data_IF_906364082405
#
_entry.id   IF_906364082405
#
_cell.length_a   1.000
_cell.length_b   1.000
_cell.length_c   1.000
_cell.angle_alpha   90.00
_cell.angle_beta   90.00
_cell.angle_gamma   90.00
#
_symmetry.space_group_name_H-M   'P 1'
#
loop_
_entity.id
_entity.type
_entity.pdbx_description
1 polymer ?
#
# COMPACT_ATOMS: atom_id res chain seq x y z
N UNK A 1 31.14 -8.28 6.11
CA UNK A 1 30.24 -8.92 7.33
C UNK A 1 28.94 -8.37 6.11
N UNK A 2 28.11 -9.49 5.09
CA UNK A 2 27.07 -9.34 4.24
C UNK A 2 25.78 -9.62 5.26
N UNK A 3 24.97 -8.69 5.30
CA UNK A 3 23.96 -8.06 5.93
C UNK A 3 22.85 -8.59 5.18
N UNK A 4 22.27 -10.19 5.74
CA UNK A 4 21.49 -10.97 4.74
C UNK A 4 19.90 -10.02 5.79
N UNK A 5 19.60 -9.07 4.94
CA UNK A 5 18.22 -7.92 5.53
C UNK A 5 17.02 -9.03 4.40
N UNK A 6 16.29 -9.37 4.96
CA UNK A 6 15.05 -9.92 4.60
C UNK A 6 14.21 -9.21 3.31
N UNK A 7 13.95 -9.80 2.11
CA UNK A 7 13.75 -9.43 1.17
C UNK A 7 12.59 -8.77 1.27
N UNK A 8 11.97 -7.59 1.65
CA UNK A 8 10.54 -7.24 1.30
C UNK A 8 10.40 -5.78 2.53
N UNK A 9 11.73 -4.85 1.78
CA UNK A 9 11.84 -3.18 2.29
C UNK A 9 12.13 -2.59 1.27
N UNK A 10 10.78 -1.40 0.39
CA UNK A 10 11.37 -0.53 -0.84
C UNK A 10 12.29 0.46 -0.15
N UNK A 11 13.18 0.88 -0.21
CA UNK A 11 14.13 1.96 -0.13
C UNK A 11 13.34 3.12 -0.80
N UNK A 12 13.01 4.26 -0.39
CA UNK A 12 12.28 5.53 -1.30
C UNK A 12 12.83 6.19 -2.33
N UNK A 13 14.79 6.08 -1.59
CA UNK A 13 16.06 6.87 -2.47
C UNK A 13 15.61 6.36 -4.21
N UNK A 14 15.37 4.56 -4.03
CA UNK A 14 15.71 4.37 -4.74
C UNK A 14 14.57 4.20 -6.39
N UNK A 15 13.35 4.87 -5.88
CA UNK A 15 11.97 4.98 -6.27
C UNK A 15 11.85 6.51 -6.71
N UNK A 16 12.55 7.89 -6.33
CA UNK A 16 12.35 8.49 -6.26
C UNK A 16 13.45 9.60 -7.56
N UNK A 17 13.19 10.51 -8.02
CA UNK A 17 13.78 10.98 -9.49
C UNK A 17 14.64 12.33 -8.47
N UNK A 18 15.81 12.27 -9.55
CA UNK A 18 16.97 13.15 -8.59
C UNK A 18 16.48 14.52 -9.30
N UNK A 19 15.21 14.71 -10.54
CA UNK A 19 15.69 15.63 -11.02
C UNK A 19 14.35 16.26 -10.54
N UNK A 20 12.88 15.84 -10.01
CA UNK A 20 11.62 15.93 -9.67
C UNK A 20 11.26 16.05 -8.24
N UNK A 21 12.55 15.42 -7.58
CA UNK A 21 12.26 14.83 -6.55
C UNK A 21 10.64 14.08 -6.35
N UNK A 22 9.89 13.67 -6.69
CA UNK A 22 9.21 12.95 -7.09
C UNK A 22 9.04 11.11 -7.04
N UNK A 23 7.93 10.53 -6.93
CA UNK A 23 8.54 9.38 -6.72
C UNK A 23 7.81 8.63 -8.65
N UNK A 24 8.85 8.04 -8.99
CA UNK A 24 8.68 7.77 -10.60
C UNK A 24 7.52 7.24 -10.96
N UNK A 25 7.16 8.11 -11.90
CA UNK A 25 5.88 7.49 -13.03
C UNK A 25 6.38 6.73 -14.03
N UNK A 26 6.98 7.07 -14.54
CA UNK A 26 7.85 6.70 -15.88
C UNK A 26 9.06 6.75 -15.77
N UNK A 27 10.27 5.93 -15.46
CA UNK A 27 11.43 5.94 -15.12
C UNK A 27 12.57 5.48 -16.48
N UNK A 28 13.32 6.28 -16.74
CA UNK A 28 14.15 5.90 -17.51
C UNK A 28 15.41 5.63 -16.91
N UNK A 29 16.38 4.81 -17.56
CA UNK A 29 17.79 5.07 -16.98
C UNK A 29 18.61 5.33 -18.11
N UNK A 30 19.47 6.07 -17.87
CA UNK A 30 20.44 6.98 -18.81
C UNK A 30 21.86 6.52 -19.01
N UNK A 31 22.56 6.35 -20.63
CA UNK A 31 23.94 5.57 -20.21
C UNK A 31 24.99 5.92 -19.01
N UNK A 32 24.98 6.60 -18.11
CA UNK A 32 25.43 6.99 -16.86
C UNK A 32 25.23 6.48 -15.59
N UNK A 33 24.30 5.16 -15.82
CA UNK A 33 23.40 4.78 -14.79
C UNK A 33 22.23 4.76 -13.57
N UNK A 34 22.39 6.70 -13.73
CA UNK A 34 21.18 6.69 -13.42
C UNK A 34 20.04 6.41 -14.06
N UNK A 35 18.68 6.78 -12.61
CA UNK A 35 17.06 6.95 -13.29
C UNK A 35 16.69 7.87 -13.12
N UNK A 36 15.85 8.40 -14.05
CA UNK A 36 15.18 9.82 -14.45
C UNK A 36 13.49 9.16 -14.81
N UNK A 37 13.13 10.52 -14.08
CA UNK A 37 11.51 10.75 -15.24
C UNK A 37 11.67 11.30 -16.53
N UNK A 38 11.06 10.47 -17.46
CA UNK A 38 11.18 10.43 -18.89
C UNK A 38 10.85 11.71 -19.23
N UNK A 39 9.61 12.63 -18.76
CA UNK A 39 9.49 13.99 -19.22
C UNK A 39 10.78 14.80 -18.52
N UNK A 40 11.23 14.60 -17.46
CA UNK A 40 12.22 15.47 -16.81
C UNK A 40 13.52 15.90 -17.50
N UNK A 41 13.85 14.17 -17.98
CA UNK A 41 15.17 14.25 -18.03
C UNK A 41 15.23 14.59 -20.06
N UNK A 42 14.11 14.49 -20.71
CA UNK A 42 13.67 15.10 -21.91
C UNK A 42 14.37 16.38 -22.29
N UNK A 43 13.06 16.91 -21.36
CA UNK A 43 13.52 18.29 -21.27
C UNK A 43 14.70 18.94 -20.80
N UNK A 44 15.60 18.21 -19.92
CA UNK A 44 17.09 18.51 -19.39
C UNK A 44 17.98 18.29 -20.93
N UNK A 45 18.00 17.33 -21.53
CA UNK A 45 18.17 17.01 -22.80
C UNK A 45 18.65 18.00 -23.82
N UNK A 46 17.56 18.36 -23.85
CA UNK A 46 17.18 19.85 -24.69
C UNK A 46 17.20 21.09 -24.62
N UNK A 47 17.22 21.28 -23.65
CA UNK A 47 18.07 22.61 -23.24
C UNK A 47 20.02 22.52 -22.70
N UNK A 48 20.55 21.10 -22.29
CA UNK A 48 21.69 21.13 -21.66
C UNK A 48 22.03 20.48 -22.63
N UNK A 49 21.68 19.07 -22.86
CA UNK A 49 22.41 18.28 -23.89
C UNK A 49 23.49 17.13 -23.20
N UNK A 50 23.15 17.19 -21.62
CA UNK A 50 24.13 16.49 -20.61
C UNK A 50 22.74 16.21 -19.78
N UNK A 51 24.19 14.86 -18.73
CA UNK A 51 23.56 14.52 -17.52
C UNK A 51 23.45 15.40 -16.62
N UNK A 52 22.16 15.23 -15.61
CA UNK A 52 22.13 16.14 -14.95
C UNK A 52 23.20 16.04 -13.31
N UNK A 53 23.35 14.81 -13.31
CA UNK A 53 24.33 14.58 -12.15
C UNK A 53 25.35 14.14 -12.07
N UNK A 54 25.92 13.51 -13.61
CA UNK A 54 27.73 13.33 -13.98
C UNK A 54 28.01 14.50 -15.06
N UNK A 55 27.40 15.62 -15.38
CA UNK A 55 27.64 16.47 -16.29
C UNK A 55 28.37 16.18 -17.60
N UNK A 56 27.99 14.97 -17.82
CA UNK A 56 28.58 14.26 -19.43
C UNK A 56 27.68 14.35 -20.22
N UNK A 57 28.01 14.59 -21.34
CA UNK A 57 26.89 14.87 -22.98
C UNK A 57 26.42 13.24 -22.89
N UNK A 58 24.94 14.00 -22.60
CA UNK A 58 23.55 12.74 -23.10
C UNK A 58 22.60 13.04 -23.76
N UNK A 59 22.83 11.82 -24.74
CA UNK A 59 21.51 11.86 -25.84
C UNK A 59 20.58 11.28 -25.33
N UNK A 60 18.99 12.04 -26.18
CA UNK A 60 17.72 11.38 -25.76
C UNK A 60 17.97 9.80 -26.20
N UNK A 61 18.34 9.47 -27.15
CA UNK A 61 18.15 8.06 -27.47
C UNK A 61 19.30 7.26 -26.72
N UNK A 62 19.84 7.79 -25.73
CA UNK A 62 20.48 6.80 -24.36
C UNK A 62 19.77 6.61 -23.55
N UNK A 63 18.46 7.14 -23.32
CA UNK A 63 17.29 6.71 -22.23
C UNK A 63 16.81 5.24 -22.85
N UNK A 64 17.01 4.64 -22.06
CA UNK A 64 15.92 2.86 -21.68
C UNK A 64 15.22 3.00 -20.58
N UNK A 65 13.59 2.19 -20.87
CA UNK A 65 13.20 2.03 -19.42
C UNK A 65 13.92 1.52 -18.47
N UNK A 66 13.04 1.64 -17.45
CA UNK A 66 13.86 0.95 -16.04
C UNK A 66 12.75 0.76 -15.63
N UNK A 67 12.23 -0.99 -16.17
CA UNK A 67 11.11 -1.37 -15.74
C UNK A 67 10.91 -1.91 -14.30
N UNK A 68 11.99 -2.41 -13.70
CA UNK A 68 12.06 -3.18 -12.45
C UNK A 68 11.88 -1.75 -11.22
N UNK A 69 12.26 -0.76 -11.58
CA UNK A 69 11.92 0.50 -10.70
C UNK A 69 10.66 1.02 -11.18
N UNK A 70 10.34 0.84 -12.40
CA UNK A 70 8.56 1.23 -12.64
C UNK A 70 7.86 0.25 -12.01
N UNK A 71 8.23 -0.69 -11.94
CA UNK A 71 7.23 -2.09 -10.94
C UNK A 71 6.64 -1.70 -9.27
N UNK A 72 8.23 -0.96 -8.97
CA UNK A 72 8.66 -0.56 -7.46
C UNK A 72 7.66 0.10 -6.82
N UNK A 73 8.21 1.55 -7.84
CA UNK A 73 7.47 2.88 -7.68
C UNK A 73 5.73 2.36 -7.93
N UNK A 74 5.38 2.14 -8.63
CA UNK A 74 3.89 1.46 -8.98
C UNK A 74 2.85 0.90 -7.62
N UNK A 75 3.81 -0.09 -7.31
CA UNK A 75 3.53 -0.76 -5.66
C UNK A 75 3.64 0.35 -5.06
N UNK A 76 4.73 1.52 -4.59
CA UNK A 76 4.77 2.14 -3.51
C UNK A 76 3.13 3.40 -3.89
N UNK A 77 3.11 3.60 -4.86
CA UNK A 77 1.81 4.24 -4.95
C UNK A 77 0.36 3.92 -4.64
N UNK A 78 0.20 2.29 -4.89
CA UNK A 78 -0.69 1.55 -4.74
C UNK A 78 -0.84 0.89 -3.23
N UNK A 79 0.33 1.29 -2.57
CA UNK A 79 0.37 1.01 -0.92
C UNK A 79 -0.66 2.61 -0.24
N UNK A 80 -0.12 3.50 -0.82
CA UNK A 80 -0.25 4.80 -0.47
C UNK A 80 -2.09 4.97 -0.96
N UNK A 81 -2.45 4.47 -2.06
CA UNK A 81 -3.95 4.43 -2.32
C UNK A 81 -4.86 3.66 -1.30
N UNK A 82 -4.52 2.79 -0.73
CA UNK A 82 -5.51 2.28 0.16
C UNK A 82 -5.49 3.11 1.17
N UNK A 83 -4.89 4.23 1.96
CA UNK A 83 -4.77 4.88 2.67
C UNK A 83 -5.79 5.89 2.05
N UNK A 84 -6.44 6.07 1.07
CA UNK A 84 -7.45 6.88 0.06
C UNK A 84 -8.90 6.58 0.16
N UNK A 85 -8.97 5.25 -0.68
CA UNK A 85 -9.63 4.77 -1.20
C UNK A 85 -10.82 4.08 -0.20
N UNK A 86 -10.70 3.86 1.37
CA UNK A 86 -11.13 3.72 2.61
C UNK A 86 -10.91 4.46 3.73
N UNK A 87 -12.27 5.47 3.95
CA UNK A 87 -12.48 5.49 5.40
C UNK A 87 -13.44 4.73 6.12
N UNK A 88 -12.25 3.51 6.34
CA UNK A 88 -12.73 2.98 7.43
C UNK A 88 -11.86 3.21 8.73
N UNK A 89 -13.48 3.67 9.19
CA UNK A 89 -13.01 4.54 10.88
C UNK A 89 -11.82 3.70 11.30
N UNK A 90 -11.31 4.15 12.25
CA UNK A 90 -10.28 3.61 13.21
C UNK A 90 -9.06 3.09 13.09
N UNK A 91 -8.04 3.09 12.35
CA UNK A 91 -6.23 2.84 12.95
C UNK A 91 -6.19 4.26 13.40
N UNK A 92 -5.34 4.31 14.11
CA UNK A 92 -4.85 5.57 14.86
C UNK A 92 -3.40 5.80 13.99
N UNK A 93 -3.23 7.21 13.94
CA UNK A 93 -1.88 7.56 13.29
C UNK A 93 -0.47 6.83 13.44
N UNK A 94 0.15 6.27 12.54
CA UNK A 94 1.32 5.87 12.72
C UNK A 94 2.54 7.13 12.27
N UNK A 95 3.65 7.49 13.10
CA UNK A 95 4.39 8.36 13.24
C UNK A 95 4.92 8.36 11.87
N UNK A 96 5.85 9.66 11.60
CA UNK A 96 6.67 10.21 10.49
C UNK A 96 8.23 9.26 10.73
N UNK A 97 7.92 7.84 10.07
CA UNK A 97 9.38 7.48 9.37
C UNK A 97 9.22 7.06 8.37
N UNK A 98 10.54 7.52 7.37
CA UNK A 98 10.21 6.93 6.08
C UNK A 98 10.29 5.30 5.61
N UNK A 99 9.66 4.91 6.53
CA UNK A 99 10.31 3.63 6.34
C UNK A 99 8.63 2.52 6.02
N UNK A 100 8.24 2.29 4.65
CA UNK A 100 6.50 1.75 4.53
C UNK A 100 6.93 0.09 4.60
N UNK A 101 6.28 -0.51 6.00
CA UNK A 101 6.88 -1.70 5.64
C UNK A 101 5.35 -2.36 4.74
N UNK A 102 5.81 -2.84 3.84
CA UNK A 102 4.53 -3.72 2.70
C UNK A 102 3.99 -4.74 3.78
N UNK A 103 3.02 -4.87 4.28
CA UNK A 103 2.63 -5.68 5.11
C UNK A 103 0.93 -6.06 4.24
N UNK A 104 1.06 -6.00 3.23
CA UNK A 104 -0.48 -5.90 2.31
C UNK A 104 -1.71 -7.86 2.67
N UNK A 105 -0.87 -8.53 4.20
CA UNK A 105 -1.34 -9.58 4.12
C UNK A 105 -2.46 -9.36 5.02
N UNK A 106 -2.67 -8.48 6.19
CA UNK A 106 -3.53 -8.73 7.41
C UNK A 106 -4.77 -7.49 7.54
N UNK A 107 -5.28 -7.24 6.33
CA UNK A 107 -6.16 -5.92 5.88
C UNK A 107 -7.59 -6.71 5.58
N UNK A 108 -7.41 -8.11 5.03
CA UNK A 108 -8.87 -8.06 4.28
C UNK A 108 -9.48 -9.13 4.82
N UNK A 109 -9.08 -10.02 5.76
CA UNK A 109 -9.57 -11.36 6.32
C UNK A 109 -10.26 -11.40 7.70
N UNK A 110 -10.28 -10.24 8.48
CA UNK A 110 -10.63 -10.42 9.92
C UNK A 110 -11.60 -9.81 9.73
N UNK A 111 -12.58 -8.69 9.12
CA UNK A 111 -14.13 -7.97 9.50
C UNK A 111 -15.24 -8.79 9.01
N UNK A 112 -15.27 -9.44 7.80
CA UNK A 112 -16.09 -11.03 7.58
C UNK A 112 -15.78 -11.79 8.75
N UNK A 113 -15.05 -12.16 9.12
CA UNK A 113 -15.56 -13.13 10.43
C UNK A 113 -15.65 -12.77 12.29
N UNK A 114 -15.25 -11.32 12.24
CA UNK A 114 -16.13 -10.87 13.07
C UNK A 114 -17.92 -10.37 12.85
N UNK A 115 -18.26 -10.11 11.73
CA UNK A 115 -19.74 -9.78 11.79
C UNK A 115 -20.26 -10.76 11.48
N UNK A 116 -20.10 -12.56 11.00
CA UNK A 116 -20.21 -13.39 11.06
C UNK A 116 -20.42 -14.09 12.21
N UNK A 117 -19.80 -13.53 13.22
CA UNK A 117 -19.43 -14.10 15.04
C UNK A 117 -21.01 -13.37 15.92
N UNK A 118 -20.64 -12.06 15.46
CA UNK A 118 -22.00 -11.12 15.61
C UNK A 118 -23.42 -11.59 15.53
N UNK A 119 -23.62 -11.77 14.04
CA UNK A 119 -24.70 -12.39 13.74
C UNK A 119 -25.35 -13.91 14.76
N UNK A 120 -24.05 -14.98 14.92
CA UNK A 120 -24.64 -16.25 15.12
C UNK A 120 -25.01 -15.78 16.54
N UNK A 121 -23.87 -14.83 17.46
CA UNK A 121 -24.20 -15.03 18.76
C UNK A 121 -25.52 -14.03 18.80
N UNK A 122 -26.08 -13.24 18.55
CA UNK A 122 -27.47 -12.55 18.43
C UNK A 122 -28.40 -13.92 17.85
N UNK A 123 -28.15 -14.91 16.94
CA UNK A 123 -29.35 -15.78 16.64
C UNK A 123 -29.49 -17.30 18.13
N UNK A 124 -28.21 -17.11 18.78
CA UNK A 124 -27.98 -18.00 19.73
C UNK A 124 -28.50 -17.55 20.71
N UNK A 125 -27.96 -15.96 21.00
CA UNK A 125 -28.99 -15.12 22.22
C UNK A 125 -30.41 -14.96 21.67
N UNK A 126 -31.11 -14.62 20.71
CA UNK A 126 -32.89 -14.44 20.38
C UNK A 126 -32.84 -16.39 20.84
N UNK A 127 -33.00 -17.07 20.53
CA UNK A 127 -33.12 -18.59 20.98
C UNK A 127 -33.55 -18.89 22.16
N UNK A 128 -32.21 -18.82 22.65
CA UNK A 128 -32.43 -18.59 24.11
C UNK A 128 -33.31 -17.74 25.06
N UNK A 129 -33.64 -16.86 24.81
CA UNK A 129 -34.46 -15.91 24.72
C UNK A 129 -36.14 -16.77 24.91
N UNK A 130 -36.30 -16.66 23.28
CA UNK A 130 -37.22 -17.78 22.89
C UNK A 130 -37.96 -18.78 23.82
N UNK A 131 -36.78 -19.45 24.17
CA UNK A 131 -36.92 -21.06 24.93
C UNK A 131 -37.18 -20.65 26.61
N UNK A 132 -36.61 -19.42 26.80
CA UNK A 132 -37.09 -19.20 28.27
C UNK A 132 -38.17 -18.40 28.32
N UNK A 133 -38.90 -17.50 27.53
CA UNK A 133 -40.44 -17.34 27.22
C UNK A 133 -41.13 -18.45 27.31
N UNK A 134 -41.06 -19.02 26.08
CA UNK A 134 -41.86 -20.36 25.68
C UNK A 134 -41.73 -21.30 26.89
N UNK A 135 -40.81 -22.15 28.05
CA UNK A 135 -40.75 -22.60 29.27
C UNK A 135 -41.59 -21.82 30.40
N UNK A 136 -41.82 -20.39 30.35
CA UNK A 136 -42.03 -19.30 31.43
C UNK A 136 -43.71 -19.41 31.03
N UNK A 137 -44.01 -19.42 29.96
CA UNK A 137 -45.59 -19.40 29.45
C UNK A 137 -46.44 -21.02 29.38
N UNK A 138 -45.53 -21.87 29.44
CA UNK A 138 -46.04 -23.00 29.80
C UNK A 138 -46.38 -23.63 31.12
N UNK A 139 -44.91 -22.74 32.14
CA UNK A 139 -45.19 -23.28 32.89
C UNK A 139 -45.96 -21.77 33.97
N UNK A 140 -46.77 -20.75 33.18
CA UNK A 140 -48.17 -19.92 33.89
C UNK A 140 -49.33 -20.79 33.40
N UNK A 141 -49.12 -21.51 32.38
CA UNK A 141 -50.78 -22.26 31.51
C UNK A 141 -50.97 -23.46 32.61
N UNK A 142 -49.51 -24.22 33.44
CA UNK A 142 -49.23 -25.18 34.15
C UNK A 142 -49.87 -24.93 35.71
N UNK A 143 -49.97 -23.92 35.90
CA UNK A 143 -50.01 -23.45 37.33
C UNK A 143 -51.33 -22.78 37.62
N UNK A 144 -52.63 -23.22 36.93
CA UNK A 144 -53.86 -22.83 37.80
C UNK A 144 -54.47 -24.37 37.91
#
# INVERSE_FOLDING_TARGET
MRKIIGRNKIDIDEITCPITKDIFVDPVMANDGFTYERAAITKWILENGTSPCTREPLDSDDLLPHDRVRVLAKKYRNTKLCGKIIQCCHCIRTPKDNHLSVDNRLCSKNIRNCFIICIYLLIIIAGLIIVIVVVRTKFYSAGI
#
